data_IF_979424539931
#
_entry.id   IF_979424539931
#
_cell.length_a   1.000
_cell.length_b   1.000
_cell.length_c   1.000
_cell.angle_alpha   90.00
_cell.angle_beta   90.00
_cell.angle_gamma   90.00
#
_symmetry.space_group_name_H-M   'P 1'
#
loop_
_entity.id
_entity.type
_entity.pdbx_description
1 polymer ?
#
# COMPACT_ATOMS: atom_id res chain seq x y z
N UNK A 1 5.72 -16.11 -17.55
CA UNK A 1 4.76 -16.72 -17.39
C UNK A 1 3.98 -16.70 -15.81
N UNK A 2 2.66 -16.66 -15.56
CA UNK A 2 2.05 -16.64 -14.58
C UNK A 2 2.65 -17.53 -13.37
N UNK A 3 3.03 -17.40 -12.51
CA UNK A 3 2.98 -18.77 -11.31
C UNK A 3 2.02 -19.36 -11.34
N UNK A 4 2.49 -21.00 -10.79
CA UNK A 4 1.14 -21.55 -10.63
C UNK A 4 0.82 -21.74 -9.19
N UNK A 5 -0.46 -21.45 -8.86
CA UNK A 5 -1.11 -21.47 -7.46
C UNK A 5 -0.38 -22.00 -7.22
N UNK A 6 0.23 -22.27 -5.30
CA UNK A 6 0.32 -23.56 -4.66
C UNK A 6 -1.00 -24.39 -4.38
N UNK A 7 0.01 -26.20 -4.39
CA UNK A 7 -1.10 -26.93 -3.91
C UNK A 7 -1.94 -26.50 -2.65
N UNK A 8 -1.15 -26.29 -2.06
CA UNK A 8 -1.49 -25.38 -0.86
C UNK A 8 -1.58 -24.35 -0.56
N UNK A 9 -2.88 -23.52 0.14
CA UNK A 9 -2.83 -22.11 0.28
C UNK A 9 -2.22 -21.84 1.44
N UNK A 10 -1.32 -20.63 1.28
CA UNK A 10 -0.50 -20.23 2.45
C UNK A 10 -1.62 -19.46 3.31
N UNK A 11 -1.33 -19.56 5.02
CA UNK A 11 -2.25 -18.58 5.82
C UNK A 11 -1.82 -17.03 6.11
N UNK A 12 -2.98 -16.51 5.69
CA UNK A 12 -2.51 -15.39 6.01
C UNK A 12 -3.24 -14.83 7.21
N UNK A 13 -2.88 -14.01 8.24
CA UNK A 13 -3.56 -12.83 8.79
C UNK A 13 -4.10 -11.03 8.24
N UNK A 14 -5.02 -10.61 8.67
CA UNK A 14 -4.74 -9.33 8.49
C UNK A 14 -5.34 -8.95 10.03
N UNK A 15 -3.90 -7.44 10.16
CA UNK A 15 -4.16 -7.17 11.19
C UNK A 15 -5.14 -5.85 10.56
N UNK A 16 -5.78 -5.33 12.17
CA UNK A 16 -6.52 -3.82 11.37
C UNK A 16 -7.66 -4.47 10.82
N UNK A 17 -8.19 -5.58 11.07
CA UNK A 17 -9.45 -6.08 10.47
C UNK A 17 -10.62 -5.94 10.08
N UNK A 18 -10.97 -5.10 10.96
CA UNK A 18 -12.08 -4.06 11.29
C UNK A 18 -12.38 -2.78 10.35
N UNK A 19 -11.33 -2.39 10.21
CA UNK A 19 -11.36 -1.31 9.33
C UNK A 19 -11.41 -1.09 8.04
N UNK A 20 -11.76 0.44 7.46
CA UNK A 20 -12.36 -0.08 6.00
C UNK A 20 -11.02 -0.49 4.60
N UNK A 21 -10.03 -0.52 4.99
CA UNK A 21 -8.70 -1.15 4.36
C UNK A 21 -8.46 -2.38 4.65
N UNK A 22 -8.96 -3.15 6.23
CA UNK A 22 -9.03 -4.50 6.90
C UNK A 22 -9.87 -5.46 5.97
N UNK A 23 -11.33 -4.82 5.67
CA UNK A 23 -12.69 -5.29 4.99
C UNK A 23 -12.12 -5.52 3.58
N UNK A 24 -11.22 -4.38 2.87
CA UNK A 24 -10.66 -4.51 1.97
C UNK A 24 -10.08 -5.66 1.35
N UNK A 25 -8.57 -5.72 2.48
CA UNK A 25 -8.52 -7.11 2.43
C UNK A 25 -9.12 -8.68 2.42
N UNK A 26 -10.03 -8.39 3.25
CA UNK A 26 -10.89 -9.27 3.93
C UNK A 26 -11.37 -9.78 2.09
N UNK A 27 -12.42 -9.00 1.72
CA UNK A 27 -13.21 -9.02 0.07
C UNK A 27 -12.34 -9.67 -0.73
N UNK A 28 -10.68 -8.97 -0.97
CA UNK A 28 -9.96 -9.21 -1.90
C UNK A 28 -9.44 -11.10 -1.41
N UNK A 29 -9.17 -11.10 -0.14
CA UNK A 29 -8.42 -12.61 -0.03
C UNK A 29 -9.38 -13.91 0.52
N UNK A 30 -10.70 -13.14 0.31
CA UNK A 30 -11.95 -14.72 0.58
C UNK A 30 -11.83 -15.74 0.01
N UNK A 31 -11.58 -15.63 -1.92
CA UNK A 31 -11.45 -16.82 -2.67
C UNK A 31 -9.68 -16.59 -3.59
N UNK A 32 -8.45 -16.48 -2.88
CA UNK A 32 -7.55 -15.73 -3.26
C UNK A 32 -6.85 -17.32 -3.53
N UNK A 33 -6.44 -17.20 -5.03
CA UNK A 33 -6.06 -18.53 -5.20
C UNK A 33 -4.66 -19.17 -4.53
N UNK A 34 -3.82 -18.48 -3.89
CA UNK A 34 -2.50 -18.58 -3.11
C UNK A 34 -2.68 -18.64 -1.54
N UNK A 35 -3.72 -17.49 -1.44
CA UNK A 35 -3.75 -17.31 0.04
C UNK A 35 -5.12 -17.72 0.72
N UNK A 36 -4.78 -18.17 2.20
CA UNK A 36 -6.34 -18.81 2.75
C UNK A 36 -6.12 -17.98 4.09
N UNK A 37 -6.97 -16.85 4.26
CA UNK A 37 -7.42 -15.81 4.87
C UNK A 37 -7.79 -16.80 6.53
N UNK A 38 -6.40 -16.98 7.18
CA UNK A 38 -6.79 -17.73 8.20
C UNK A 38 -6.89 -17.27 10.37
N UNK A 39 -6.45 -15.62 10.01
CA UNK A 39 -6.64 -14.91 11.52
C UNK A 39 -6.61 -13.49 11.18
N UNK A 40 -7.89 -13.15 11.99
CA UNK A 40 -8.17 -11.68 11.46
C UNK A 40 -7.47 -11.35 13.38
N UNK A 41 -6.85 -9.97 13.24
CA UNK A 41 -6.41 -9.22 14.44
C UNK A 41 -7.58 -8.06 14.15
N UNK A 42 -7.53 -7.51 15.55
CA UNK A 42 -7.90 -5.71 15.92
C UNK A 42 -7.90 -5.41 17.03
N UNK A 43 -8.58 -4.32 16.98
CA UNK A 43 -8.48 -3.62 18.75
C UNK A 43 -9.07 -4.56 20.08
N UNK A 44 -8.19 -4.42 21.09
CA UNK A 44 -8.72 -5.13 22.27
C UNK A 44 -10.42 -5.32 22.58
N UNK A 45 -10.80 -3.74 22.25
CA UNK A 45 -12.69 -4.17 21.97
C UNK A 45 -13.10 -4.91 21.45
N UNK A 46 -12.47 -5.50 20.06
CA UNK A 46 -12.35 -6.36 19.29
C UNK A 46 -12.71 -8.26 19.36
N UNK A 47 -11.07 -8.05 20.26
CA UNK A 47 -10.60 -9.01 20.40
C UNK A 47 -11.92 -10.08 21.28
N UNK A 48 -11.83 -11.91 21.10
CA UNK A 48 -12.73 -12.39 21.78
C UNK A 48 -14.52 -12.56 20.82
N UNK A 49 -14.33 -11.67 20.17
CA UNK A 49 -15.85 -11.83 19.47
C UNK A 49 -15.41 -12.52 18.33
N UNK A 50 -16.69 -12.65 17.90
CA UNK A 50 -16.87 -13.07 15.97
C UNK A 50 -16.57 -12.10 15.07
N UNK A 51 -16.22 -12.12 14.14
CA UNK A 51 -15.81 -10.98 13.39
C UNK A 51 -16.91 -10.42 13.08
N UNK A 52 -18.36 -11.46 12.88
CA UNK A 52 -19.67 -10.66 12.49
C UNK A 52 -20.08 -9.78 13.50
N UNK A 53 -19.35 -10.17 14.92
CA UNK A 53 -20.21 -9.58 16.07
C UNK A 53 -18.68 -7.54 16.17
N UNK A 54 -17.96 -8.14 15.75
CA UNK A 54 -17.04 -7.14 15.91
C UNK A 54 -16.88 -6.05 15.00
N UNK A 55 -16.74 -6.12 13.68
CA UNK A 55 -16.88 -5.63 12.28
C UNK A 55 -18.26 -5.21 11.94
N UNK A 56 -17.81 -3.36 12.34
CA UNK A 56 -19.03 -2.47 11.30
C UNK A 56 -18.91 -2.95 9.89
N UNK A 57 -19.48 -4.20 8.95
CA UNK A 57 -19.25 -4.03 7.89
C UNK A 57 -19.69 -3.14 6.73
N UNK A 58 -19.01 -2.91 5.89
CA UNK A 58 -18.83 -1.64 5.05
C UNK A 58 -18.96 -2.40 3.40
N UNK A 59 -19.70 -2.29 2.81
CA UNK A 59 -19.39 -3.01 1.16
C UNK A 59 -20.76 -3.58 0.87
N UNK A 60 -20.93 -4.96 0.37
CA UNK A 60 -21.65 -5.75 0.15
C UNK A 60 -21.82 -7.00 0.62
N UNK A 61 -22.59 -7.66 0.54
CA UNK A 61 -22.57 -9.18 1.67
C UNK A 61 -21.06 -9.73 2.65
N UNK A 62 -20.74 -9.49 3.64
CA UNK A 62 -19.77 -10.38 4.19
C UNK A 62 -19.35 -11.56 3.94
N UNK A 63 -18.45 -12.08 3.43
CA UNK A 63 -18.08 -13.20 2.88
C UNK A 63 -18.44 -14.01 4.26
N UNK A 64 -19.26 -15.26 3.91
CA UNK A 64 -19.47 -16.44 4.89
C UNK A 64 -18.23 -16.58 5.68
N UNK A 65 -16.87 -17.17 4.57
CA UNK A 65 -16.29 -17.95 5.72
C UNK A 65 -15.36 -17.12 7.12
N UNK A 66 -15.30 -15.59 6.84
CA UNK A 66 -15.12 -14.98 8.46
C UNK A 66 -16.19 -15.01 9.17
N UNK A 67 -17.41 -14.57 9.15
CA UNK A 67 -18.27 -14.45 10.01
C UNK A 67 -17.79 -15.27 11.33
N UNK A 68 -17.82 -16.18 11.38
CA UNK A 68 -17.30 -17.17 12.42
C UNK A 68 -15.86 -17.05 13.37
N UNK A 69 -14.99 -15.95 12.36
CA UNK A 69 -13.49 -16.40 12.75
C UNK A 69 -13.53 -15.45 14.54
N UNK A 70 -13.11 -16.02 15.06
CA UNK A 70 -12.69 -15.16 16.38
C UNK A 70 -11.81 -14.32 16.35
N UNK A 71 -11.82 -12.86 16.44
CA UNK A 71 -11.33 -11.61 16.62
C UNK A 71 -9.92 -12.05 17.67
N UNK A 72 -8.54 -11.96 16.72
CA UNK A 72 -7.36 -12.08 17.83
C UNK A 72 -6.88 -10.72 18.05
N UNK A 73 -6.45 -10.48 19.36
CA UNK A 73 -5.76 -9.34 19.67
C UNK A 73 -4.78 -8.54 18.25
N UNK A 74 -3.62 -7.75 18.28
CA UNK A 74 -2.90 -7.58 17.30
C UNK A 74 -1.25 -8.09 17.98
N UNK A 75 -1.04 -9.38 18.52
CA UNK A 75 -0.23 -9.47 18.95
C UNK A 75 0.61 -10.99 18.90
N UNK A 76 1.95 -10.90 18.07
CA UNK A 76 2.50 -11.87 17.43
C UNK A 76 2.91 -13.03 18.75
N UNK A 77 2.43 -13.45 19.80
CA UNK A 77 2.39 -14.74 20.24
C UNK A 77 0.99 -15.30 20.12
N UNK A 78 0.15 -14.60 19.59
CA UNK A 78 -2.07 -15.00 19.31
C UNK A 78 -2.07 -15.53 17.92
N UNK A 79 -1.19 -14.54 17.10
CA UNK A 79 -1.44 -14.55 15.64
C UNK A 79 0.01 -15.74 15.11
N UNK A 80 -0.43 -16.50 14.49
CA UNK A 80 0.36 -17.58 13.90
C UNK A 80 1.18 -17.73 12.48
N UNK A 81 0.04 -17.30 11.49
CA UNK A 81 0.19 -17.00 10.36
C UNK A 81 1.51 -16.59 9.92
N UNK A 82 2.41 -17.05 9.30
CA UNK A 82 3.65 -16.27 8.64
C UNK A 82 3.70 -15.06 7.94
N UNK A 83 2.51 -14.74 7.51
CA UNK A 83 2.41 -13.60 6.46
C UNK A 83 1.22 -12.49 7.42
N UNK A 84 1.84 -11.73 7.42
CA UNK A 84 0.45 -10.77 8.28
C UNK A 84 0.33 -9.77 6.93
N UNK A 85 -0.90 -9.14 6.53
CA UNK A 85 -1.46 -7.83 5.76
C UNK A 85 -1.55 -6.99 7.10
N UNK A 86 -1.15 -5.64 7.21
CA UNK A 86 -0.96 -4.87 8.17
C UNK A 86 -2.10 -3.62 7.33
N UNK A 87 -3.13 -3.68 7.90
CA UNK A 87 -4.11 -2.34 7.66
C UNK A 87 -4.60 -1.44 8.96
N UNK A 88 -3.57 -1.34 9.92
CA UNK A 88 -3.71 -0.71 11.01
C UNK A 88 -2.87 0.71 10.86
N UNK A 89 -3.63 1.59 11.91
CA UNK A 89 -3.72 2.74 11.68
C UNK A 89 -2.25 3.29 11.89
N UNK A 90 -1.84 4.32 11.40
CA UNK A 90 0.10 4.63 11.37
C UNK A 90 0.25 5.04 13.26
N UNK A 91 -0.41 5.63 14.06
CA UNK A 91 -0.38 6.01 15.34
C UNK A 91 -0.10 4.38 15.74
N UNK A 92 -0.53 3.13 15.65
CA UNK A 92 0.02 2.25 16.24
C UNK A 92 0.45 1.11 15.86
N UNK A 93 0.29 1.34 14.16
CA UNK A 93 1.28 0.61 13.18
C UNK A 93 2.94 0.16 13.40
N UNK A 94 3.35 1.11 14.29
CA UNK A 94 5.14 1.25 13.87
C UNK A 94 5.27 -0.28 14.97
N UNK A 95 5.15 0.09 16.60
CA UNK A 95 5.09 -0.83 17.19
C UNK A 95 4.99 -2.03 17.03
N UNK A 96 3.21 -2.60 16.67
CA UNK A 96 2.92 -3.63 16.01
C UNK A 96 3.64 -4.14 14.78
N UNK A 97 3.96 -3.69 14.33
CA UNK A 97 4.29 -4.25 12.92
C UNK A 97 5.97 -4.69 13.29
N UNK A 98 6.60 -4.08 14.36
CA UNK A 98 7.96 -4.26 14.88
C UNK A 98 7.87 -5.70 15.73
N UNK A 99 6.61 -5.43 16.31
CA UNK A 99 6.88 -6.54 17.36
C UNK A 99 6.89 -7.97 16.27
N UNK A 100 6.06 -7.85 15.33
CA UNK A 100 5.47 -8.55 14.29
C UNK A 100 6.81 -9.22 13.41
N UNK A 101 7.47 -8.25 12.61
CA UNK A 101 8.91 -9.12 12.24
C UNK A 101 9.94 -9.91 13.26
N UNK A 102 9.58 -8.78 14.61
CA UNK A 102 10.83 -9.35 15.02
C UNK A 102 10.36 -10.72 15.24
N UNK A 103 9.09 -11.26 16.00
CA UNK A 103 8.77 -12.36 16.08
C UNK A 103 9.29 -14.08 15.01
N UNK A 104 9.42 -13.02 13.71
CA UNK A 104 10.02 -13.81 12.18
C UNK A 104 8.57 -13.91 11.57
N UNK A 105 7.79 -12.97 11.05
CA UNK A 105 6.57 -12.77 10.32
C UNK A 105 6.82 -11.90 9.21
N UNK A 106 6.23 -12.15 7.92
CA UNK A 106 6.47 -11.35 6.83
C UNK A 106 4.86 -9.86 6.36
N UNK A 107 5.64 -9.05 7.32
CA UNK A 107 4.45 -8.14 7.54
C UNK A 107 4.40 -7.59 6.35
N UNK A 108 3.57 -7.23 5.26
CA UNK A 108 2.84 -6.46 3.97
C UNK A 108 2.22 -5.43 4.67
N UNK A 109 2.60 -3.83 5.00
CA UNK A 109 2.03 -3.11 5.45
C UNK A 109 1.58 -2.32 4.30
N UNK A 110 0.34 -1.58 5.02
CA UNK A 110 -0.11 -0.16 3.71
C UNK A 110 0.11 0.83 5.12
N UNK A 111 0.46 1.04 6.26
CA UNK A 111 0.82 2.47 6.88
C UNK A 111 2.19 2.89 6.44
N UNK A 112 1.99 4.47 7.13
CA UNK A 112 3.56 5.18 6.84
C UNK A 112 4.62 4.93 7.10
N UNK A 113 4.31 4.40 8.31
CA UNK A 113 5.50 4.08 9.17
C UNK A 113 6.78 3.60 8.86
N UNK A 114 7.37 2.91 7.72
CA UNK A 114 8.09 2.60 7.48
C UNK A 114 8.68 2.68 6.33
N UNK A 115 7.78 3.38 4.96
CA UNK A 115 8.02 3.42 3.53
C UNK A 115 9.31 4.10 3.75
N UNK A 116 9.97 5.06 4.27
CA UNK A 116 10.91 5.92 4.00
C UNK A 116 12.73 5.26 4.76
N UNK A 117 12.31 4.27 5.50
CA UNK A 117 13.37 3.51 5.95
C UNK A 117 14.03 3.25 4.90
N UNK A 118 15.21 3.08 4.86
CA UNK A 118 16.36 2.65 4.24
C UNK A 118 16.37 1.34 3.67
N UNK A 119 16.60 0.56 4.47
CA UNK A 119 16.28 -1.03 4.07
C UNK A 119 14.35 -1.91 4.61
N UNK A 120 13.71 -0.64 4.16
CA UNK A 120 12.51 -1.32 3.76
C UNK A 120 11.99 -0.81 2.67
N UNK A 121 11.91 -1.74 1.47
CA UNK A 121 11.35 -1.95 0.33
C UNK A 121 9.45 -1.43 0.24
N UNK A 122 9.42 0.02 -0.39
CA UNK A 122 8.40 0.34 -1.05
C UNK A 122 8.05 -0.15 -2.37
N UNK A 123 7.28 -0.98 -2.47
CA UNK A 123 6.99 -1.66 -3.65
C UNK A 123 5.58 -1.31 -4.06
N UNK A 124 5.49 -0.97 -5.46
CA UNK A 124 4.49 -1.59 -6.23
C UNK A 124 5.05 -2.75 -7.58
N UNK A 125 4.09 -3.83 -7.53
CA UNK A 125 4.54 -5.11 -8.03
C UNK A 125 5.31 -5.07 -9.35
N UNK A 126 4.21 -4.01 -10.13
CA UNK A 126 4.63 -3.73 -11.66
C UNK A 126 5.77 -2.71 -11.42
N UNK A 127 6.17 -2.31 -10.68
CA UNK A 127 7.32 -1.39 -11.34
C UNK A 127 8.29 -1.50 -10.72
N UNK A 128 8.39 -1.92 -9.64
CA UNK A 128 9.59 -1.58 -8.67
C UNK A 128 9.76 -2.88 -7.78
N UNK A 129 9.42 -4.41 -8.40
CA UNK A 129 9.29 -5.98 -7.82
C UNK A 129 11.04 -6.38 -7.09
N UNK A 130 12.44 -6.03 -8.12
CA UNK A 130 13.56 -5.92 -7.31
C UNK A 130 13.99 -5.19 -6.45
N UNK A 131 13.30 -4.30 -6.11
CA UNK A 131 13.43 -3.03 -4.07
C UNK A 131 13.23 -4.40 -3.30
N UNK A 132 12.64 -5.96 -3.42
CA UNK A 132 12.45 -6.82 -2.59
C UNK A 132 13.47 -7.74 -1.88
N UNK A 133 14.21 -7.34 -2.78
CA UNK A 133 15.81 -7.66 -2.63
C UNK A 133 16.50 -7.25 -1.00
N UNK A 134 16.04 -5.89 -0.49
CA UNK A 134 16.39 -5.26 0.28
C UNK A 134 15.36 -6.32 1.73
N UNK A 135 14.64 -6.93 1.48
CA UNK A 135 14.37 -7.85 2.75
C UNK A 135 15.79 -8.67 2.94
N UNK A 136 16.53 -8.70 2.37
CA UNK A 136 17.91 -9.73 2.74
C UNK A 136 18.57 -8.97 3.78
N UNK A 137 19.01 -7.30 3.60
CA UNK A 137 19.53 -6.25 3.83
C UNK A 137 18.77 -6.18 5.15
N UNK A 138 17.60 -5.73 5.28
CA UNK A 138 16.81 -5.63 6.53
C UNK A 138 17.09 -6.78 7.83
N UNK A 139 16.91 -8.26 7.53
CA UNK A 139 17.02 -9.15 8.03
C UNK A 139 18.33 -9.22 8.58
N UNK A 140 19.57 -9.20 7.98
CA UNK A 140 20.94 -8.70 8.57
C UNK A 140 21.17 -7.51 9.01
N UNK A 141 20.53 -6.49 9.01
CA UNK A 141 20.72 -4.49 9.76
C UNK A 141 19.98 -4.93 11.12
N UNK A 142 18.61 -5.95 10.83
CA UNK A 142 17.59 -5.69 12.24
C UNK A 142 18.08 -6.65 13.37
N UNK A 143 18.54 -8.15 12.38
CA UNK A 143 18.59 -8.91 13.14
C UNK A 143 17.57 -10.01 13.44
N UNK A 144 16.69 -9.77 12.77
CA UNK A 144 14.94 -10.78 12.80
C UNK A 144 15.16 -11.57 11.35
N UNK A 145 14.39 -12.62 11.74
CA UNK A 145 14.08 -13.63 10.71
C UNK A 145 12.83 -12.91 9.91
N UNK A 146 11.90 -12.07 10.14
CA UNK A 146 10.77 -12.24 9.78
C UNK A 146 11.18 -10.29 8.86
N UNK A 147 10.06 -9.75 8.86
CA UNK A 147 10.19 -8.52 7.59
C UNK A 147 9.46 -7.59 7.27
N UNK A 148 10.19 -6.32 6.87
CA UNK A 148 8.93 -5.44 6.69
C UNK A 148 8.62 -5.47 5.26
N UNK A 149 7.54 -5.25 4.62
CA UNK A 149 7.47 -4.66 3.07
C UNK A 149 6.47 -3.56 3.30
N UNK A 150 6.90 -2.49 2.71
CA UNK A 150 5.49 -1.60 2.96
C UNK A 150 4.70 -1.23 1.42
N UNK A 151 3.41 -1.12 1.25
CA UNK A 151 2.98 -0.38 0.09
C UNK A 151 2.77 1.34 0.31
N UNK A 152 3.01 1.67 -0.71
CA UNK A 152 3.17 3.82 -1.23
C UNK A 152 1.62 3.66 -0.69
N UNK A 153 1.44 5.49 -0.52
CA UNK A 153 0.63 6.40 -0.69
C UNK A 153 -0.30 6.00 -1.89
N UNK A 154 -1.81 5.89 -1.11
CA UNK A 154 -2.69 5.96 -2.54
C UNK A 154 -2.78 6.61 -3.53
N UNK A 155 -2.39 7.81 -3.41
CA UNK A 155 -1.85 8.93 -4.15
C UNK A 155 -0.56 8.67 -5.57
N UNK A 156 0.34 8.26 -4.30
CA UNK A 156 1.68 8.15 -5.00
C UNK A 156 1.66 6.75 -6.03
N UNK A 157 1.00 5.90 -5.74
CA UNK A 157 1.08 4.90 -6.26
C UNK A 157 0.07 5.00 -8.24
N UNK A 158 -0.53 5.67 -7.60
CA UNK A 158 -1.60 5.72 -8.74
C UNK A 158 -0.66 6.29 -9.75
N UNK A 159 -0.05 7.91 -9.48
CA UNK A 159 0.98 8.61 -9.83
C UNK A 159 2.18 7.51 -10.84
N UNK A 160 2.63 7.19 -9.92
CA UNK A 160 4.07 6.24 -10.37
C UNK A 160 3.66 4.94 -11.18
N UNK A 161 2.55 4.50 -11.10
CA UNK A 161 2.10 3.42 -12.54
C UNK A 161 1.91 4.02 -13.79
N UNK A 162 1.40 5.65 -13.61
CA UNK A 162 1.70 6.45 -14.90
C UNK A 162 3.14 6.70 -15.31
N UNK A 163 3.89 7.30 -14.50
CA UNK A 163 5.14 7.68 -14.41
C UNK A 163 6.62 6.53 -14.88
N UNK A 164 6.27 5.67 -14.47
CA UNK A 164 6.89 4.62 -14.91
C UNK A 164 7.84 4.20 -15.95
N UNK A 165 6.76 3.82 -16.66
CA UNK A 165 7.13 3.63 -18.05
C UNK A 165 7.63 4.64 -18.52
N UNK A 166 6.96 6.31 -18.48
CA UNK A 166 7.80 7.20 -19.10
C UNK A 166 9.24 7.52 -18.40
N UNK A 167 8.89 7.45 -17.40
CA UNK A 167 10.61 7.51 -16.73
C UNK A 167 11.56 6.69 -17.12
N UNK A 168 10.94 5.17 -17.31
CA UNK A 168 12.32 4.70 -17.66
C UNK A 168 12.47 4.89 -19.47
N UNK A 169 11.46 5.32 -20.22
CA UNK A 169 11.81 5.95 -21.54
C UNK A 169 12.49 7.17 -21.90
N UNK A 170 12.26 8.07 -21.02
CA UNK A 170 12.43 9.45 -21.26
C UNK A 170 13.21 9.89 -20.16
N UNK A 171 12.95 9.63 -18.99
CA UNK A 171 13.42 10.03 -18.14
C UNK A 171 12.93 11.46 -16.97
N UNK A 172 12.25 11.54 -16.15
CA UNK A 172 11.76 12.47 -15.75
C UNK A 172 12.91 13.53 -14.81
N UNK A 173 12.85 14.87 -14.94
CA UNK A 173 13.84 15.59 -14.65
C UNK A 173 13.07 16.70 -13.27
N UNK A 174 11.50 16.99 -13.85
CA UNK A 174 10.62 17.57 -13.02
C UNK A 174 9.04 17.24 -13.31
N UNK A 175 7.78 17.28 -12.00
CA UNK A 175 6.80 16.72 -11.81
C UNK A 175 6.43 17.44 -10.97
N UNK A 176 5.21 17.87 -11.68
CA UNK A 176 4.26 18.84 -11.20
C UNK A 176 2.93 18.00 -10.78
N UNK A 177 2.51 18.06 -9.56
CA UNK A 177 1.17 17.03 -8.81
C UNK A 177 -0.13 17.89 -8.59
N UNK A 178 -1.26 17.54 -9.27
CA UNK A 178 -2.49 17.86 -8.61
C UNK A 178 -3.16 16.79 -7.95
N UNK A 179 -3.77 16.82 -6.90
CA UNK A 179 -4.36 15.69 -7.12
C UNK A 179 -6.37 15.46 -6.24
N UNK A 180 -7.42 15.12 -6.88
CA UNK A 180 -8.35 14.70 -5.96
C UNK A 180 -8.51 13.70 -5.70
N UNK A 181 -8.59 13.32 -4.36
CA UNK A 181 -8.90 12.15 -3.63
C UNK A 181 -9.98 12.13 -3.17
N UNK A 182 -10.45 11.15 -3.33
CA UNK A 182 -12.19 10.36 -2.48
C UNK A 182 -12.29 10.26 -1.24
N UNK A 183 -12.90 10.57 -0.65
CA UNK A 183 -13.39 10.86 0.86
C UNK A 183 -13.08 9.27 1.81
N UNK A 184 -12.99 8.05 0.80
CA UNK A 184 -12.81 6.74 1.23
C UNK A 184 -11.44 6.58 1.81
N UNK A 185 -10.56 7.85 0.95
CA UNK A 185 -8.88 7.26 1.33
C UNK A 185 -9.14 7.93 2.86
N UNK A 186 -9.91 8.49 3.29
CA UNK A 186 -10.03 9.41 4.88
C UNK A 186 -9.78 8.26 5.90
N UNK A 187 -10.38 7.03 5.38
CA UNK A 187 -10.57 5.68 6.02
C UNK A 187 -12.57 5.93 6.85
N UNK A 188 -13.08 4.96 7.65
CA UNK A 188 -14.09 5.48 8.35
C UNK A 188 -14.06 5.39 9.29
N UNK A 189 -14.86 6.81 10.03
CA UNK A 189 -16.22 6.92 9.86
C UNK A 189 -15.41 8.24 8.29
N UNK A 190 -14.24 8.53 8.44
CA UNK A 190 -13.94 9.26 6.71
C UNK A 190 -13.98 10.91 6.72
N UNK A 191 -14.32 11.59 6.28
CA UNK A 191 -14.15 12.70 6.23
C UNK A 191 -16.61 13.59 6.53
N UNK A 192 -16.85 14.24 7.59
CA UNK A 192 -17.97 14.31 7.73
C UNK A 192 -18.55 15.24 6.49
N UNK A 193 -20.05 14.36 6.30
CA UNK A 193 -20.99 14.78 5.28
C UNK A 193 -20.67 16.73 5.11
N UNK A 194 -21.01 17.68 5.95
CA UNK A 194 -21.30 19.00 6.17
C UNK A 194 -19.72 19.47 5.66
N UNK A 195 -18.67 19.08 5.66
CA UNK A 195 -17.28 19.29 5.32
C UNK A 195 -17.20 19.02 4.08
N UNK A 196 -17.62 18.37 3.00
CA UNK A 196 -17.33 18.00 1.89
C UNK A 196 -18.62 18.03 0.64
N UNK A 197 -19.67 17.85 1.01
CA UNK A 197 -21.07 18.19 0.46
C UNK A 197 -21.21 19.07 -0.36
N UNK A 198 -21.01 19.32 -1.88
CA UNK A 198 -21.12 20.39 -2.34
C UNK A 198 -19.57 21.39 -2.21
N UNK A 199 -18.32 20.83 -1.91
CA UNK A 199 -17.50 21.48 -1.17
C UNK A 199 -16.04 20.91 -2.13
N UNK A 200 -14.89 21.48 -1.75
CA UNK A 200 -13.39 21.20 -2.06
C UNK A 200 -12.87 21.74 -1.07
N UNK A 201 -12.30 20.02 -0.10
CA UNK A 201 -10.95 20.73 0.89
C UNK A 201 -9.60 20.54 0.33
N UNK A 202 -8.77 21.83 -0.24
CA UNK A 202 -7.47 21.86 -0.88
C UNK A 202 -7.04 21.71 0.35
N UNK A 203 -6.70 21.05 1.02
CA UNK A 203 -5.73 20.42 2.17
C UNK A 203 -5.39 19.10 2.11
N UNK A 204 -5.11 17.97 2.51
CA UNK A 204 -4.74 16.79 3.08
C UNK A 204 -3.42 16.60 4.10
N UNK A 205 -3.63 16.75 5.43
CA UNK A 205 -2.41 16.40 5.97
C UNK A 205 -1.49 15.19 5.51
N UNK A 206 -0.33 15.60 5.63
CA UNK A 206 0.68 14.87 5.77
C UNK A 206 0.76 14.79 3.90
N UNK A 207 -0.22 14.64 3.02
CA UNK A 207 -0.26 13.84 1.76
C UNK A 207 0.35 14.70 0.71
N UNK A 208 0.78 16.16 0.27
CA UNK A 208 2.06 16.41 -0.42
C UNK A 208 3.43 15.89 0.05
N UNK A 209 4.24 15.96 1.30
CA UNK A 209 5.27 15.23 1.27
C UNK A 209 5.48 14.15 0.91
N UNK A 210 4.53 13.41 1.33
CA UNK A 210 4.02 11.66 0.63
C UNK A 210 4.57 11.28 -0.47
N UNK A 211 3.62 12.52 -1.50
CA UNK A 211 3.63 11.86 -2.86
C UNK A 211 4.89 12.82 -3.18
N UNK A 212 5.53 13.76 -2.98
CA UNK A 212 6.93 14.32 -3.35
C UNK A 212 8.41 13.53 -2.49
N UNK A 213 8.17 12.07 -1.99
CA UNK A 213 9.34 11.63 -1.46
C UNK A 213 9.36 9.87 -2.06
N UNK A 214 7.87 9.37 -1.93
CA UNK A 214 7.09 8.50 -2.00
C UNK A 214 7.58 8.08 -3.51
N UNK A 215 6.86 8.88 -4.34
CA UNK A 215 7.65 8.82 -6.08
C UNK A 215 8.90 8.57 -6.26
N UNK A 216 9.73 9.36 -5.68
CA UNK A 216 11.09 9.10 -5.78
C UNK A 216 11.95 7.82 -5.31
N UNK A 217 11.55 7.38 -4.37
CA UNK A 217 11.72 6.02 -3.71
C UNK A 217 11.66 5.13 -4.71
N UNK A 218 10.15 4.79 -5.28
CA UNK A 218 9.37 4.24 -6.16
C UNK A 218 10.28 3.75 -8.15
N UNK A 219 10.34 5.14 -8.09
CA UNK A 219 11.17 5.23 -9.09
C UNK A 219 12.75 5.03 -9.08
N UNK A 220 12.95 4.69 -7.71
CA UNK A 220 14.64 4.70 -7.71
C UNK A 220 15.44 3.27 -8.37
N UNK A 221 16.68 3.77 -7.97
CA UNK A 221 17.33 2.13 -8.40
C UNK A 221 17.78 1.59 -7.32
N UNK A 222 17.61 0.11 -6.91
CA UNK A 222 17.90 -0.81 -6.10
C UNK A 222 19.68 -1.13 -6.44
N UNK A 223 20.18 -0.58 -5.27
CA UNK A 223 21.71 -1.20 -4.85
C UNK A 223 21.74 -2.14 -3.88
N UNK A 224 23.15 -2.85 -3.82
CA UNK A 224 23.30 -3.73 -3.03
C UNK A 224 22.70 -3.92 -1.39
N UNK A 225 22.58 -2.52 -1.27
CA UNK A 225 22.09 -2.23 0.25
C UNK A 225 21.17 -1.19 0.52
N UNK A 226 20.65 -0.70 -0.36
CA UNK A 226 19.60 0.73 -0.25
C UNK A 226 19.01 0.74 -1.49
N UNK A 227 18.30 1.71 -1.63
CA UNK A 227 17.37 2.59 -3.03
C UNK A 227 17.99 3.78 -2.77
N UNK A 228 18.66 3.97 -4.14
CA UNK A 228 18.98 5.27 -4.46
C UNK A 228 17.64 5.82 -5.37
N UNK A 229 17.11 7.25 -4.06
CA UNK A 229 15.94 7.45 -4.73
C UNK A 229 15.88 8.54 -6.56
N UNK A 230 15.15 8.44 -7.17
CA UNK A 230 15.26 9.23 -8.59
C UNK A 230 15.67 10.66 -7.90
N UNK A 231 16.88 11.11 -8.83
CA UNK A 231 16.54 12.67 -8.82
C UNK A 231 15.68 13.37 -9.94
N UNK A 232 13.92 13.72 -9.29
CA UNK A 232 13.42 14.14 -10.02
C UNK A 232 12.63 15.27 -8.54
N UNK A 233 12.22 16.59 -9.24
CA UNK A 233 12.28 17.30 -8.17
C UNK A 233 10.69 17.70 -8.78
N UNK A 234 10.17 17.48 -7.48
CA UNK A 234 8.22 17.45 -7.30
C UNK A 234 7.80 18.60 -6.56
N UNK A 235 6.45 18.64 -6.85
CA UNK A 235 5.46 19.54 -6.23
C UNK A 235 4.70 18.87 -6.40
N UNK A 236 4.02 19.12 -4.69
CA UNK A 236 2.57 18.57 -5.02
C UNK A 236 1.51 19.05 -4.35
N UNK A 237 0.19 19.33 -4.71
CA UNK A 237 -0.81 19.75 -4.06
C UNK A 237 -2.13 18.99 -3.90
N UNK A 238 -2.79 18.62 -2.99
CA UNK A 238 -3.67 17.68 -2.37
C UNK A 238 -4.93 18.20 -2.44
N UNK A 239 -5.65 17.65 -2.47
CA UNK A 239 -7.05 18.31 -2.37
C UNK A 239 -8.18 17.18 -2.36
N UNK A 240 -9.35 16.87 -1.24
CA UNK A 240 -10.41 16.62 -1.05
C UNK A 240 -11.41 16.28 -1.67
N UNK A 241 -12.06 15.86 -2.30
CA UNK A 241 -13.40 16.04 -3.37
C UNK A 241 -14.32 15.05 -2.89
N UNK A 242 -15.99 15.16 -3.24
CA UNK A 242 -16.83 14.67 -2.73
C UNK A 242 -16.94 13.62 -3.64
N UNK A 243 -15.87 13.18 -3.71
CA UNK A 243 -16.27 11.25 -4.73
C UNK A 243 -16.17 10.35 -3.59
N UNK A 244 -16.76 9.43 -3.63
CA UNK A 244 -16.55 7.92 -2.69
C UNK A 244 -15.81 7.01 -3.17
N UNK A 245 -15.76 7.13 -3.67
CA UNK A 245 -14.38 6.33 -3.99
C UNK A 245 -13.33 6.40 -5.69
N UNK A 246 -11.65 6.47 -5.65
CA UNK A 246 -10.96 6.70 -6.57
C UNK A 246 -10.73 7.76 -6.35
N UNK A 247 -9.59 8.13 -6.79
CA UNK A 247 -8.33 9.45 -6.87
C UNK A 247 -8.07 10.10 -8.00
N UNK A 248 -8.15 11.05 -8.52
CA UNK A 248 -7.68 11.53 -10.11
C UNK A 248 -6.42 12.42 -9.60
N UNK A 249 -5.43 12.09 -10.38
CA UNK A 249 -4.02 12.64 -10.73
C UNK A 249 -3.68 13.28 -11.92
N UNK A 250 -3.74 14.44 -11.73
CA UNK A 250 -3.40 15.58 -12.71
C UNK A 250 -1.81 16.22 -12.79
N UNK A 251 -0.95 15.21 -13.89
CA UNK A 251 0.20 15.66 -13.78
C UNK A 251 0.69 16.38 -15.08
N UNK A 252 1.71 17.28 -14.25
CA UNK A 252 2.90 18.21 -15.84
C UNK A 252 3.56 17.60 -15.64
N UNK A 253 4.64 16.99 -16.47
CA UNK A 253 6.00 16.45 -16.75
C UNK A 253 6.85 16.76 -17.50
N UNK A 254 8.02 17.05 -16.88
CA UNK A 254 9.05 17.90 -17.57
C UNK A 254 10.51 16.70 -17.64
N UNK A 255 10.52 15.88 -19.22
CA UNK A 255 11.59 15.16 -19.72
C UNK A 255 12.72 16.13 -19.44
N UNK A 256 13.89 14.82 -20.06
CA UNK A 256 15.39 15.36 -20.56
C UNK A 256 15.12 15.83 -22.00
N UNK A 257 14.18 15.43 -22.46
CA UNK A 257 14.24 15.50 -24.29
C UNK A 257 12.66 15.87 -24.51
N UNK A 258 12.55 16.78 -25.35
CA UNK A 258 11.10 16.46 -26.22
C UNK A 258 10.14 15.49 -26.09
N UNK A 259 9.09 15.30 -25.61
CA UNK A 259 8.61 14.33 -25.84
C UNK A 259 7.11 14.17 -26.29
N UNK A 260 6.37 14.07 -27.50
CA UNK A 260 5.20 14.01 -28.16
C UNK A 260 4.23 13.07 -27.66
N UNK A 261 3.43 13.75 -27.85
CA UNK A 261 2.05 12.57 -27.18
C UNK A 261 1.81 11.49 -27.40
N UNK A 262 1.68 10.95 -29.01
CA UNK A 262 1.71 10.12 -29.38
C UNK A 262 2.88 9.04 -28.98
N UNK A 263 4.04 9.31 -28.89
CA UNK A 263 5.44 8.19 -28.03
C UNK A 263 4.96 8.22 -26.82
N UNK A 264 4.61 9.33 -26.25
CA UNK A 264 4.24 8.79 -24.43
C UNK A 264 2.89 7.44 -24.84
N UNK A 265 1.99 7.89 -25.55
CA UNK A 265 0.71 6.91 -25.60
C UNK A 265 1.24 5.65 -25.78
N UNK A 266 2.37 5.39 -26.94
CA UNK A 266 2.61 4.11 -27.30
C UNK A 266 3.35 3.57 -26.30
N UNK A 267 4.18 4.36 -25.33
CA UNK A 267 5.00 3.85 -24.33
C UNK A 267 4.23 3.53 -23.16
N UNK A 268 2.94 3.89 -23.10
CA UNK A 268 2.14 3.73 -21.88
C UNK A 268 1.19 2.49 -22.30
N UNK A 269 0.93 2.06 -23.73
CA UNK A 269 0.45 0.74 -24.18
C UNK A 269 0.81 -0.36 -23.95
N UNK A 270 1.85 0.07 -24.52
CA UNK A 270 3.26 -1.30 -25.02
C UNK A 270 3.91 -1.72 -23.24
N UNK A 271 3.95 -0.80 -23.05
CA UNK A 271 4.50 -0.87 -20.75
C UNK A 271 3.76 -2.44 -20.41
N UNK A 272 4.55 -3.24 -20.17
CA UNK A 272 4.48 -4.48 -19.17
C UNK A 272 5.67 -4.41 -17.85
N UNK A 273 4.61 -4.19 -16.80
CA UNK A 273 5.50 -4.15 -15.33
C UNK A 273 6.18 -5.42 -15.36
N UNK A 274 7.49 -5.12 -14.47
CA UNK A 274 8.31 -6.55 -14.04
C UNK A 274 7.51 -7.70 -13.58
N UNK A 275 6.50 -7.64 -12.78
CA UNK A 275 5.72 -8.53 -12.69
C UNK A 275 5.16 -9.66 -13.68
N UNK A 276 5.16 -8.99 -14.90
CA UNK A 276 4.37 -9.46 -15.89
C UNK A 276 5.57 -10.53 -16.67
N UNK A 277 6.90 -10.11 -16.58
CA UNK A 277 7.71 -10.63 -17.28
C UNK A 277 8.05 -12.12 -17.06
#
# INVERSE_FOLDING_TARGET
MTPTPPRERLPVAVLGATGAVGQTFIRLLADHPWFRLAELAASERSAGKTYAQAARWIGDAMPEQVRGITVLPCDPAQVKSPLVFSALDSSVAGEVELAFARAGRLVLSNAKNFRMDDDVPLVIPEVNADHLGLLEVQRAKRGWSGGIVTNANCASIMAVMALAPLHEAFGISRLFVATMQAVSGAGYPGVPSLDILGNVIPFIKDEEPKIETEIRKMLGRRSDTRIDLADIRISAHANRVAVENGHTVCMSVDFGTHVGADAALEVLREWRGEASA
#
